data_IF_937501166758
#
_entry.id   IF_937501166758
#
_cell.length_a   1.000
_cell.length_b   1.000
_cell.length_c   1.000
_cell.angle_alpha   90.00
_cell.angle_beta   90.00
_cell.angle_gamma   90.00
#
_symmetry.space_group_name_H-M   'P 1'
#
loop_
_entity.id
_entity.type
_entity.pdbx_description
1 polymer ?
#
# COMPACT_ATOMS: atom_id res chain seq x y z
N UNK A 1 24.69 -2.64 -8.28
CA UNK A 1 23.76 -2.35 -7.72
C UNK A 1 22.81 -2.33 -7.58
N UNK A 2 21.81 -2.88 -7.29
CA UNK A 2 20.27 -3.10 -7.65
C UNK A 2 19.56 -2.22 -7.29
N UNK A 3 18.28 -1.96 -7.68
CA UNK A 3 16.76 -0.97 -7.72
C UNK A 3 16.31 -2.56 -7.17
N UNK A 4 15.75 -2.33 -6.09
CA UNK A 4 14.93 -3.54 -5.85
C UNK A 4 13.49 -3.45 -6.46
N UNK A 5 12.55 -2.29 -5.98
CA UNK A 5 11.02 -2.37 -6.40
C UNK A 5 11.08 -0.44 -6.96
N UNK A 6 9.90 -0.38 -7.52
CA UNK A 6 9.59 1.12 -8.36
C UNK A 6 8.09 0.85 -8.33
N UNK A 7 7.56 1.70 -7.85
CA UNK A 7 6.17 2.28 -7.63
C UNK A 7 5.19 3.52 -7.85
N UNK A 8 4.32 3.31 -8.41
CA UNK A 8 3.88 4.77 -9.02
C UNK A 8 2.62 5.11 -8.07
N UNK A 9 2.35 5.54 -7.16
CA UNK A 9 0.92 5.61 -6.61
C UNK A 9 0.15 7.03 -6.33
N UNK A 10 -0.87 7.48 -6.41
CA UNK A 10 -1.50 8.51 -6.09
C UNK A 10 -1.62 9.00 -4.61
N UNK A 11 -1.43 9.92 -4.84
CA UNK A 11 -1.94 10.42 -3.26
C UNK A 11 -2.79 10.32 -2.23
N UNK A 12 -3.58 9.76 -3.06
CA UNK A 12 -5.03 8.58 -2.29
C UNK A 12 -4.41 7.14 -1.84
N UNK A 13 -3.48 6.73 -2.38
CA UNK A 13 -3.09 5.39 -1.83
C UNK A 13 -3.09 4.47 -2.79
N UNK A 14 -3.55 4.75 -3.86
CA UNK A 14 -4.05 4.09 -5.14
C UNK A 14 -2.67 3.53 -6.08
N UNK A 15 -2.67 2.42 -6.01
CA UNK A 15 -0.94 1.56 -6.58
C UNK A 15 -1.84 2.06 -8.77
N UNK A 16 -0.66 2.61 -9.05
CA UNK A 16 -0.90 2.88 -10.60
C UNK A 16 -0.26 2.04 -11.24
N UNK A 17 1.53 1.92 -10.74
CA UNK A 17 1.92 0.93 -11.32
C UNK A 17 3.05 0.28 -10.51
N UNK A 18 3.77 -0.65 -10.80
CA UNK A 18 4.66 -1.31 -10.34
C UNK A 18 5.60 -1.92 -10.81
N UNK A 19 7.07 -2.29 -10.34
CA UNK A 19 8.27 -3.29 -11.55
C UNK A 19 7.33 -4.35 -10.68
N UNK A 20 7.54 -5.85 -11.91
CA UNK A 20 7.42 -6.99 -11.05
C UNK A 20 8.84 -7.10 -10.70
N UNK A 21 8.43 -8.11 -9.33
CA UNK A 21 9.42 -8.73 -8.58
C UNK A 21 9.49 -9.95 -8.77
N UNK A 22 11.11 -10.64 -8.76
CA UNK A 22 11.32 -11.55 -8.63
C UNK A 22 10.85 -12.31 -7.40
N UNK A 23 9.95 -13.51 -7.33
CA UNK A 23 9.81 -14.23 -6.35
C UNK A 23 10.19 -14.43 -5.11
N UNK A 24 11.61 -14.06 -4.72
CA UNK A 24 12.44 -14.37 -3.92
C UNK A 24 12.72 -13.31 -3.34
N UNK A 25 12.06 -12.37 -3.50
CA UNK A 25 11.87 -10.57 -2.47
C UNK A 25 11.83 -11.15 -1.02
N UNK A 26 12.94 -10.44 -0.10
CA UNK A 26 13.40 -10.84 1.21
C UNK A 26 12.21 -10.22 2.23
N UNK A 27 12.26 -10.61 3.55
CA UNK A 27 10.82 -10.08 4.00
C UNK A 27 11.10 -8.82 4.43
N UNK A 28 12.22 -8.49 4.25
CA UNK A 28 12.49 -6.91 4.71
C UNK A 28 12.32 -5.80 3.78
N UNK A 29 12.08 -6.38 2.29
CA UNK A 29 11.61 -5.20 1.10
C UNK A 29 10.38 -5.35 1.35
N UNK A 30 9.33 -5.90 1.84
CA UNK A 30 8.18 -6.28 2.29
C UNK A 30 7.46 -5.03 3.27
N UNK A 31 8.36 -5.13 4.51
CA UNK A 31 8.42 -3.90 5.75
C UNK A 31 8.58 -2.88 4.71
N UNK A 32 9.72 -2.48 4.53
CA UNK A 32 10.06 -0.90 3.61
C UNK A 32 8.84 -0.71 2.33
N UNK A 33 8.10 -1.86 1.92
CA UNK A 33 6.97 -1.50 0.89
C UNK A 33 5.79 -1.20 1.62
N UNK A 34 5.48 -1.59 3.40
CA UNK A 34 4.77 -1.48 4.06
C UNK A 34 4.92 0.00 4.94
N UNK A 35 5.96 0.39 5.10
CA UNK A 35 6.12 1.97 4.97
C UNK A 35 6.38 2.93 3.83
N UNK A 36 6.24 2.96 2.92
CA UNK A 36 5.73 3.47 1.59
C UNK A 36 4.13 4.48 1.43
N UNK A 37 3.26 3.15 2.34
CA UNK A 37 1.71 3.18 2.72
C UNK A 37 1.60 4.58 3.87
N UNK A 38 2.54 4.09 4.99
CA UNK A 38 2.82 5.45 6.29
C UNK A 38 2.86 6.91 5.69
N UNK A 39 3.70 6.53 4.65
CA UNK A 39 5.03 7.75 4.38
C UNK A 39 3.71 8.42 3.31
N UNK A 40 3.05 8.02 2.30
CA UNK A 40 1.77 8.34 1.71
C UNK A 40 0.76 9.11 2.59
N UNK A 41 0.24 8.24 3.49
CA UNK A 41 -0.78 8.86 4.43
C UNK A 41 -0.20 10.11 5.20
N UNK A 42 0.97 9.98 5.16
CA UNK A 42 1.55 11.25 6.28
C UNK A 42 1.88 12.90 5.49
N UNK A 43 1.74 12.36 4.09
CA UNK A 43 2.40 13.41 2.79
C UNK A 43 1.23 14.28 3.14
N UNK A 44 1.98 15.63 2.68
CA UNK A 44 0.81 16.98 3.08
C UNK A 44 1.58 18.26 2.16
N UNK A 45 0.39 19.02 1.90
CA UNK A 45 1.35 19.83 1.00
C UNK A 45 2.59 20.60 1.17
N UNK A 46 2.69 20.87 2.01
CA UNK A 46 4.19 21.12 2.82
C UNK A 46 5.38 20.32 2.78
N UNK A 47 4.93 19.29 2.67
CA UNK A 47 5.94 17.89 2.45
C UNK A 47 7.45 18.58 1.25
N UNK A 48 8.20 17.61 1.92
CA UNK A 48 9.32 17.96 0.20
C UNK A 48 9.37 17.27 -0.49
N UNK A 49 9.66 17.49 -1.80
CA UNK A 49 8.96 16.79 -2.74
C UNK A 49 9.99 15.89 -3.50
N UNK A 50 11.12 15.61 -2.70
CA UNK A 50 12.01 14.66 -2.91
C UNK A 50 12.63 14.47 -1.43
N UNK A 51 12.64 12.75 -0.75
CA UNK A 51 13.42 12.42 -0.05
C UNK A 51 13.95 11.32 0.12
N UNK A 52 15.26 11.08 0.54
CA UNK A 52 15.80 9.41 0.69
C UNK A 52 15.60 8.91 2.27
N UNK A 53 14.99 7.92 2.31
CA UNK A 53 14.27 7.44 3.94
C UNK A 53 15.61 6.23 3.93
N UNK A 54 16.12 6.21 5.08
CA UNK A 54 17.24 4.92 5.42
C UNK A 54 16.21 4.11 6.13
N UNK A 55 16.08 2.56 5.96
CA UNK A 55 15.46 1.72 6.74
C UNK A 55 16.23 0.38 6.45
N UNK A 56 17.02 0.29 7.99
CA UNK A 56 17.91 -0.65 7.89
C UNK A 56 19.21 -1.10 6.22
N UNK A 57 19.09 -2.14 5.76
CA UNK A 57 19.79 -2.48 5.19
C UNK A 57 19.64 -1.74 3.20
N UNK A 58 18.65 -1.26 3.56
CA UNK A 58 17.33 -0.12 2.21
C UNK A 58 17.29 1.04 2.57
N UNK A 59 17.57 1.48 1.08
CA UNK A 59 16.93 3.38 1.06
C UNK A 59 15.74 3.37 0.27
N UNK A 60 14.73 3.96 0.93
CA UNK A 60 13.37 4.28 0.02
C UNK A 60 13.52 5.65 -0.71
N UNK A 61 13.79 6.17 -1.74
CA UNK A 61 13.46 6.97 -2.94
C UNK A 61 12.25 7.63 -2.60
N UNK A 62 11.70 8.59 -2.63
CA UNK A 62 10.75 8.89 -3.15
C UNK A 62 10.89 10.54 -3.81
N UNK A 63 9.82 10.93 -4.76
CA UNK A 63 9.80 11.71 -5.59
C UNK A 63 8.25 12.02 -5.94
N UNK A 64 7.73 13.63 -5.52
CA UNK A 64 6.05 13.73 -5.52
C UNK A 64 6.40 14.62 -6.43
N UNK A 65 5.36 14.46 -7.33
CA UNK A 65 5.02 15.57 -8.31
C UNK A 65 3.30 15.07 -8.35
N UNK A 66 2.91 16.78 -8.33
CA UNK A 66 1.43 16.73 -8.82
C UNK A 66 0.92 16.11 -7.49
N UNK A 67 -0.78 15.04 -8.15
CA UNK A 67 -0.97 13.88 -6.80
C UNK A 67 -0.11 12.85 -7.06
N UNK A 68 0.71 12.56 -7.31
CA UNK A 68 1.63 11.35 -7.60
C UNK A 68 2.61 11.43 -7.23
N UNK A 69 3.02 10.04 -6.24
CA UNK A 69 4.63 10.18 -5.72
C UNK A 69 5.23 8.63 -6.44
N UNK A 70 6.29 8.70 -7.05
CA UNK A 70 7.47 7.81 -7.39
C UNK A 70 7.88 7.31 -6.26
N UNK A 71 7.85 5.86 -5.69
CA UNK A 71 8.69 5.37 -5.23
C UNK A 71 9.92 4.62 -5.39
N UNK A 72 11.35 3.90 -5.11
CA UNK A 72 12.22 3.39 -5.41
C UNK A 72 12.88 3.00 -4.30
N UNK A 73 13.20 1.53 -4.09
CA UNK A 73 13.78 1.00 -3.07
C UNK A 73 15.05 1.08 -3.84
N UNK A 74 16.12 1.23 -2.89
CA UNK A 74 17.30 0.46 -3.64
C UNK A 74 17.79 -0.04 -2.21
N UNK A 75 19.34 -0.73 -2.79
CA UNK A 75 20.13 -1.04 -1.74
C UNK A 75 20.79 0.38 -0.89
N UNK A 76 21.66 0.17 0.21
CA UNK A 76 22.08 1.29 0.99
C UNK A 76 23.40 1.66 0.36
N UNK A 77 23.80 0.75 -0.50
CA UNK A 77 25.44 1.69 -0.95
C UNK A 77 25.10 2.30 -2.35
N UNK A 78 23.71 2.27 -3.00
CA UNK A 78 23.23 3.00 -4.09
C UNK A 78 23.22 4.84 -4.16
N UNK A 79 23.90 5.34 -4.85
CA UNK A 79 24.01 6.44 -4.73
C UNK A 79 22.68 7.09 -4.85
N UNK A 80 22.61 8.35 -3.83
CA UNK A 80 21.49 8.80 -3.62
C UNK A 80 21.03 9.66 -5.17
N UNK A 81 21.85 10.76 -5.72
CA UNK A 81 21.64 11.15 -7.03
C UNK A 81 21.42 10.30 -8.01
N UNK A 82 21.99 8.97 -7.90
CA UNK A 82 21.76 8.30 -9.17
C UNK A 82 19.95 8.45 -8.90
N UNK A 83 19.61 7.99 -7.94
CA UNK A 83 18.08 7.13 -7.07
C UNK A 83 17.06 8.36 -7.67
N UNK A 84 17.49 9.50 -7.88
CA UNK A 84 16.73 10.44 -8.17
C UNK A 84 16.67 10.92 -9.11
N UNK A 85 17.87 11.06 -10.16
CA UNK A 85 17.63 10.91 -11.77
C UNK A 85 16.58 9.88 -11.61
N UNK A 86 17.54 8.61 -11.92
CA UNK A 86 16.09 7.42 -12.30
C UNK A 86 14.36 8.12 -11.86
N UNK A 87 14.45 8.45 -10.48
CA UNK A 87 13.05 8.57 -10.21
C UNK A 87 12.44 9.76 -11.35
N UNK A 88 13.41 11.29 -11.90
CA UNK A 88 12.75 11.77 -12.72
C UNK A 88 12.39 11.63 -14.37
N UNK A 89 13.41 10.51 -14.86
CA UNK A 89 13.40 9.86 -15.74
C UNK A 89 12.14 9.24 -15.68
N UNK A 90 11.31 8.27 -14.57
CA UNK A 90 10.55 7.75 -14.74
C UNK A 90 9.24 8.54 -14.90
N UNK A 91 9.14 9.40 -13.80
CA UNK A 91 8.05 10.41 -13.59
C UNK A 91 8.18 11.58 -15.08
N UNK A 92 9.40 11.70 -15.95
CA UNK A 92 9.08 12.48 -16.99
C UNK A 92 8.49 11.55 -18.24
N UNK A 93 8.67 10.30 -18.67
CA UNK A 93 7.99 9.35 -19.28
C UNK A 93 6.53 8.88 -19.00
N UNK A 94 5.94 8.67 -17.57
CA UNK A 94 4.96 8.60 -17.27
C UNK A 94 3.80 10.25 -17.65
N UNK A 95 4.21 11.25 -17.42
CA UNK A 95 3.61 12.01 -17.42
C UNK A 95 3.68 12.41 -19.51
N UNK A 96 4.58 12.09 -20.01
CA UNK A 96 4.64 11.89 -21.28
C UNK A 96 3.55 11.16 -22.03
N UNK A 97 3.62 9.58 -21.93
CA UNK A 97 2.71 8.54 -22.18
C UNK A 97 1.25 8.81 -21.46
N UNK A 98 0.72 9.13 -20.17
CA UNK A 98 -0.33 9.41 -19.93
C UNK A 98 -0.83 10.89 -19.33
N UNK A 99 -1.92 10.98 -19.89
CA UNK A 99 -3.03 11.76 -20.03
C UNK A 99 -2.83 12.34 -18.50
N UNK A 100 -3.70 13.40 -17.89
CA UNK A 100 -3.72 14.33 -16.80
C UNK A 100 -5.14 13.60 -16.62
N UNK A 101 -6.07 13.72 -17.33
CA UNK A 101 -7.48 12.86 -16.98
C UNK A 101 -7.15 11.05 -16.89
N UNK A 102 -6.46 10.46 -16.91
CA UNK A 102 -6.43 9.08 -16.83
C UNK A 102 -6.14 8.48 -15.21
N UNK A 103 -4.79 9.14 -15.64
CA UNK A 103 -4.32 9.15 -13.87
C UNK A 103 -5.21 9.64 -12.72
N UNK A 104 -5.66 11.09 -12.72
CA UNK A 104 -6.47 11.50 -11.98
C UNK A 104 -7.91 11.03 -12.02
N UNK A 105 -8.19 10.18 -12.87
CA UNK A 105 -9.92 9.23 -12.53
C UNK A 105 -10.11 8.75 -11.56
N UNK A 106 -11.27 9.24 -10.93
CA UNK A 106 -11.80 8.65 -9.93
C UNK A 106 -12.09 7.31 -10.00
N UNK A 107 -12.36 7.03 -11.10
CA UNK A 107 -13.04 5.45 -10.94
C UNK A 107 -11.74 4.64 -11.32
N UNK A 108 -10.28 4.85 -11.34
CA UNK A 108 -9.50 3.87 -11.86
C UNK A 108 -9.59 3.27 -10.92
N UNK A 109 -8.80 1.67 -11.78
CA UNK A 109 -8.46 0.55 -11.01
C UNK A 109 -7.32 0.60 -10.27
N UNK A 110 -7.01 -0.21 -9.31
CA UNK A 110 -5.40 -0.53 -8.80
C UNK A 110 -4.72 -1.57 -10.23
N UNK A 111 -3.52 -0.22 -10.37
CA UNK A 111 -1.94 -1.27 -11.38
C UNK A 111 -3.00 -1.33 -12.94
N UNK A 112 -4.06 -0.06 -13.06
CA UNK A 112 -4.21 0.42 -14.13
C UNK A 112 -2.98 0.52 -15.31
N UNK A 113 -1.85 0.79 -15.28
CA UNK A 113 -0.75 1.11 -16.08
C UNK A 113 0.19 0.20 -16.12
N UNK A 114 -0.32 -0.90 -16.06
CA UNK A 114 1.06 -2.15 -16.02
C UNK A 114 1.58 -2.29 -17.37
N UNK A 115 1.25 -1.34 -18.36
CA UNK A 115 2.30 -1.43 -19.85
C UNK A 115 3.74 -1.15 -19.45
N UNK A 116 3.26 0.10 -18.44
CA UNK A 116 4.38 0.95 -17.94
C UNK A 116 5.47 0.30 -17.52
N UNK A 117 5.47 -1.12 -16.61
CA UNK A 117 6.31 -1.94 -16.27
C UNK A 117 7.77 -2.02 -17.39
N UNK A 118 7.21 -2.12 -18.49
CA UNK A 118 8.09 -2.61 -19.36
C UNK A 118 9.23 -1.46 -19.36
N UNK A 119 8.55 -0.41 -19.29
CA UNK A 119 9.97 0.60 -19.34
C UNK A 119 10.54 0.77 -17.94
N UNK A 120 10.06 0.86 -17.04
CA UNK A 120 10.57 0.48 -15.71
C UNK A 120 11.66 -0.57 -15.65
N UNK A 121 11.43 -1.28 -16.36
CA UNK A 121 12.54 -2.61 -15.86
C UNK A 121 13.54 -2.25 -16.66
N UNK A 122 13.49 -1.90 -18.16
CA UNK A 122 14.49 -1.28 -19.26
C UNK A 122 15.27 -0.40 -18.39
N UNK A 123 14.54 0.80 -18.16
CA UNK A 123 15.07 2.10 -17.48
C UNK A 123 16.45 1.69 -15.88
N UNK A 124 15.52 0.79 -14.70
CA UNK A 124 15.92 0.09 -13.83
C UNK A 124 17.60 -0.58 -14.84
N UNK A 125 17.29 -1.47 -14.93
CA UNK A 125 18.44 -2.52 -15.90
C UNK A 125 19.85 -1.60 -15.95
N UNK A 126 19.23 -0.32 -17.41
CA UNK A 126 20.07 0.91 -17.59
C UNK A 126 21.12 1.44 -16.17
N UNK A 127 20.14 2.07 -15.52
CA UNK A 127 20.85 2.86 -13.86
C UNK A 127 21.37 1.49 -13.13
N UNK A 128 21.34 0.54 -13.06
CA UNK A 128 22.05 -0.97 -12.57
C UNK A 128 23.35 -0.85 -12.57
N UNK A 129 23.65 -0.61 -14.00
CA UNK A 129 24.89 -0.66 -14.47
C UNK A 129 25.30 1.11 -15.24
N UNK A 130 25.61 1.74 -14.63
CA UNK A 130 25.98 3.13 -14.87
C UNK A 130 27.22 3.32 -16.42
N UNK A 131 28.19 2.25 -16.10
CA UNK A 131 29.70 2.13 -16.96
C UNK A 131 28.98 1.98 -18.16
N UNK A 132 27.91 1.64 -18.57
CA UNK A 132 27.31 0.59 -19.77
C UNK A 132 26.58 1.88 -20.04
N UNK A 133 25.59 2.70 -19.41
CA UNK A 133 25.34 3.76 -20.36
C UNK A 133 25.13 5.27 -20.55
N UNK A 134 26.64 5.26 -20.07
CA UNK A 134 26.24 7.25 -20.36
C UNK A 134 25.78 8.01 -19.47
N UNK A 135 25.28 7.56 -17.98
CA UNK A 135 24.86 7.98 -17.02
C UNK A 135 25.73 8.50 -16.37
N UNK A 136 26.60 8.77 -16.17
CA UNK A 136 27.57 8.92 -15.16
C UNK A 136 27.61 10.66 -15.69
N UNK A 137 27.78 11.28 -17.35
CA UNK A 137 27.56 12.69 -17.66
C UNK A 137 26.89 13.09 -16.68
N UNK A 138 25.33 12.40 -17.22
CA UNK A 138 24.35 12.74 -16.23
C UNK A 138 24.10 12.99 -14.84
N UNK A 139 24.62 12.59 -14.23
CA UNK A 139 25.14 12.55 -12.68
C UNK A 139 25.64 13.40 -12.23
N UNK A 140 27.23 14.04 -13.19
CA UNK A 140 27.97 15.04 -13.21
C UNK A 140 27.39 15.91 -13.08
N UNK A 141 26.72 16.43 -14.50
CA UNK A 141 25.69 17.62 -14.57
C UNK A 141 24.88 18.03 -13.84
N UNK A 142 23.78 16.92 -12.94
CA UNK A 142 22.79 17.41 -12.26
C UNK A 142 23.49 17.70 -10.79
N UNK A 143 24.66 16.97 -10.30
CA UNK A 143 25.89 17.06 -9.29
C UNK A 143 25.98 18.70 -9.28
N UNK A 144 25.76 19.18 -10.39
CA UNK A 144 26.53 20.22 -10.37
C UNK A 144 25.19 21.38 -10.00
N UNK A 145 23.92 20.94 -10.49
CA UNK A 145 22.75 21.93 -9.81
C UNK A 145 22.35 21.27 -8.22
N UNK A 146 23.00 21.60 -7.35
CA UNK A 146 22.25 21.18 -6.20
C UNK A 146 21.25 21.22 -5.57
N UNK A 147 20.51 20.26 -5.85
CA UNK A 147 19.14 19.69 -5.24
C UNK A 147 19.77 19.46 -3.74
N UNK A 148 19.44 19.44 -2.53
CA UNK A 148 19.75 19.53 -1.81
C UNK A 148 18.97 18.32 -1.18
N UNK A 149 18.75 16.67 -1.84
CA UNK A 149 18.51 15.24 -1.44
C UNK A 149 18.31 15.43 0.01
N UNK A 150 17.39 15.95 1.19
CA UNK A 150 17.75 15.30 2.57
C UNK A 150 17.41 14.16 2.22
N UNK A 151 18.10 13.08 3.24
CA UNK A 151 18.13 11.83 3.97
C UNK A 151 17.57 11.79 5.19
N UNK A 152 16.45 11.50 5.67
CA UNK A 152 15.99 11.48 6.69
C UNK A 152 15.28 9.99 7.42
N UNK A 153 15.12 9.58 8.45
CA UNK A 153 15.08 8.60 9.00
C UNK A 153 13.60 8.32 8.66
N UNK A 154 12.78 7.40 8.88
CA UNK A 154 11.54 7.14 8.67
C UNK A 154 10.56 7.45 10.11
N UNK A 155 11.64 7.45 11.04
CA UNK A 155 11.05 7.75 12.76
C UNK A 155 10.76 9.20 12.65
N UNK A 156 11.40 9.94 11.75
CA UNK A 156 11.46 11.73 11.89
C UNK A 156 9.98 12.06 11.06
N UNK A 157 9.70 11.40 10.14
CA UNK A 157 8.62 11.57 8.91
C UNK A 157 7.55 10.75 9.81
N UNK A 158 7.52 10.30 10.84
CA UNK A 158 6.32 9.28 11.17
C UNK A 158 5.97 10.25 12.34
N UNK A 159 6.55 10.94 12.73
CA UNK A 159 6.19 11.62 14.07
C UNK A 159 5.59 13.25 14.09
N UNK A 160 5.67 13.79 12.62
CA UNK A 160 4.75 14.95 12.62
C UNK A 160 3.21 14.59 11.97
N UNK A 161 2.69 13.17 11.64
CA UNK A 161 1.42 12.64 11.41
C UNK A 161 0.84 12.46 11.95
N UNK A 162 1.60 11.66 13.37
CA UNK A 162 0.75 10.81 14.44
C UNK A 162 -0.26 11.18 15.18
N UNK A 163 -0.64 12.48 14.67
CA UNK A 163 -2.22 12.73 15.25
C UNK A 163 -3.46 12.82 14.49
N UNK A 164 -3.56 11.77 13.22
CA UNK A 164 -4.34 11.41 12.30
C UNK A 164 -4.67 10.04 12.06
N UNK A 165 -3.95 9.28 13.23
CA UNK A 165 -4.15 7.84 13.27
C UNK A 165 -4.86 7.15 13.71
N UNK A 166 -6.10 7.62 14.14
CA UNK A 166 -7.20 6.92 14.90
C UNK A 166 -8.12 6.87 14.19
N UNK A 167 -8.32 7.24 12.64
CA UNK A 167 -9.60 7.15 11.85
C UNK A 167 -9.65 6.01 10.65
N UNK A 168 -8.59 4.93 10.54
CA UNK A 168 -8.38 3.91 9.41
C UNK A 168 -8.87 2.33 10.40
N UNK A 169 -8.94 2.19 11.67
CA UNK A 169 -8.64 1.13 12.33
C UNK A 169 -10.06 1.12 13.09
N UNK A 170 -10.75 2.50 13.09
CA UNK A 170 -12.18 1.98 13.66
C UNK A 170 -13.07 1.90 12.57
N UNK A 171 -13.01 2.02 11.67
CA UNK A 171 -14.00 1.35 10.53
C UNK A 171 -14.30 0.19 10.10
N UNK A 172 -13.04 -1.04 10.41
CA UNK A 172 -12.79 -2.29 9.75
C UNK A 172 -12.85 -3.00 11.07
N UNK A 173 -12.69 -2.64 12.66
CA UNK A 173 -12.97 -3.08 13.64
C UNK A 173 -14.74 -2.85 13.94
N UNK A 174 -14.95 -1.28 13.40
CA UNK A 174 -16.52 -1.49 13.86
C UNK A 174 -17.05 -2.49 12.77
N UNK A 175 -16.57 -2.99 11.41
CA UNK A 175 -17.74 -3.66 10.52
C UNK A 175 -17.37 -5.07 11.49
N UNK A 176 -16.08 -5.52 11.47
CA UNK A 176 -16.34 -6.78 12.57
C UNK A 176 -16.91 -6.87 13.94
N UNK A 177 -16.93 -6.01 14.18
CA UNK A 177 -17.52 -5.89 15.86
C UNK A 177 -18.70 -6.28 15.22
N UNK A 178 -19.43 -5.42 14.83
CA UNK A 178 -21.11 -5.19 14.06
C UNK A 178 -21.70 -6.61 13.77
N UNK A 179 -20.71 -7.43 13.05
CA UNK A 179 -21.32 -8.70 12.48
C UNK A 179 -20.94 -9.66 13.90
N UNK A 180 -20.22 -9.51 14.35
CA UNK A 180 -19.84 -10.48 15.84
C UNK A 180 -21.12 -10.27 17.03
N UNK A 181 -21.54 -9.24 17.03
CA UNK A 181 -22.39 -8.58 17.85
C UNK A 181 -23.96 -8.82 17.15
N UNK A 182 -24.22 -8.58 16.24
CA UNK A 182 -25.50 -9.28 15.29
C UNK A 182 -25.82 -10.67 15.41
N UNK A 183 -24.35 -11.68 15.14
CA UNK A 183 -24.56 -13.04 14.97
C UNK A 183 -24.69 -13.44 16.80
N UNK A 184 -23.94 -12.70 17.70
CA UNK A 184 -24.49 -13.48 18.93
C UNK A 184 -25.96 -13.23 19.35
N UNK A 185 -26.79 -11.82 18.91
CA UNK A 185 -27.76 -11.53 19.23
C UNK A 185 -28.61 -12.40 18.83
N UNK A 186 -28.83 -12.82 17.71
CA UNK A 186 -29.56 -14.14 17.21
C UNK A 186 -29.48 -15.19 17.73
N UNK A 187 -28.04 -15.70 17.78
CA UNK A 187 -27.99 -16.83 18.69
C UNK A 187 -28.81 -16.85 20.27
N UNK A 188 -28.56 -15.64 20.68
CA UNK A 188 -29.39 -15.62 22.57
C UNK A 188 -30.24 -15.50 22.14
N UNK A 189 -31.37 -14.99 20.91
CA UNK A 189 -32.93 -15.19 21.08
C UNK A 189 -33.28 -16.25 20.61
N UNK A 190 -32.24 -16.91 20.30
CA UNK A 190 -32.77 -18.27 19.50
C UNK A 190 -32.86 -19.36 20.61
N UNK A 191 -31.95 -19.47 21.43
CA UNK A 191 -31.39 -19.88 22.89
C UNK A 191 -33.02 -19.62 23.59
N UNK A 192 -33.08 -18.38 23.99
CA UNK A 192 -34.01 -17.92 25.06
C UNK A 192 -35.39 -18.35 24.62
N UNK A 193 -35.70 -18.58 23.34
CA UNK A 193 -36.92 -19.12 22.43
C UNK A 193 -37.32 -20.15 22.79
N UNK A 194 -35.77 -21.30 22.52
CA UNK A 194 -35.88 -22.73 22.63
C UNK A 194 -35.96 -22.92 24.06
N UNK A 195 -35.29 -22.32 24.38
CA UNK A 195 -35.86 -22.79 26.79
C UNK A 195 -36.96 -22.74 27.00
N UNK A 196 -37.89 -21.24 26.72
CA UNK A 196 -39.23 -20.69 26.67
C UNK A 196 -40.42 -22.06 26.01
N UNK A 197 -39.80 -22.55 24.86
CA UNK A 197 -41.08 -23.45 24.05
C UNK A 197 -41.06 -24.55 24.05
N UNK A 198 -39.34 -25.26 24.83
CA UNK A 198 -39.08 -26.68 24.54
C UNK A 198 -39.68 -27.50 25.40
N UNK A 199 -40.27 -27.26 26.89
CA UNK A 199 -41.04 -27.73 27.35
C UNK A 199 -42.51 -27.95 27.12
N UNK A 200 -42.81 -26.80 26.34
CA UNK A 200 -44.31 -26.98 26.10
C UNK A 200 -44.57 -28.11 24.51
N UNK A 201 -43.07 -27.94 23.49
CA UNK A 201 -43.42 -28.55 22.47
C UNK A 201 -43.21 -30.07 23.25
N UNK A 202 -42.35 -30.34 24.24
CA UNK A 202 -42.07 -31.84 24.91
C UNK A 202 -43.60 -32.36 25.33
N UNK A 203 -44.30 -31.81 26.11
CA UNK A 203 -45.89 -32.10 26.49
C UNK A 203 -46.79 -32.20 25.34
N UNK A 204 -46.74 -31.29 24.23
CA UNK A 204 -47.59 -31.57 23.04
C UNK A 204 -47.06 -33.05 22.48
N UNK A 205 -45.48 -32.84 22.30
CA UNK A 205 -44.96 -34.77 21.87
C UNK A 205 -45.32 -35.85 22.30
N UNK A 206 -45.34 -35.24 24.28
CA UNK A 206 -45.98 -37.03 24.76
C UNK A 206 -47.82 -37.38 24.82
N UNK A 207 -48.40 -35.61 24.95
CA UNK A 207 -49.89 -36.09 24.53
C UNK A 207 -50.06 -37.08 23.29
N UNK A 208 -49.87 -36.26 22.30
CA UNK A 208 -49.76 -36.93 20.75
C UNK A 208 -49.12 -38.28 20.69
N UNK A 209 -48.20 -38.32 21.08
CA UNK A 209 -47.76 -39.80 21.38
C UNK A 209 -48.84 -41.04 22.28
N UNK A 210 -49.09 -40.57 23.54
CA UNK A 210 -49.82 -41.28 24.17
C UNK A 210 -51.87 -41.16 23.27
N UNK A 211 -51.78 -40.32 22.50
CA UNK A 211 -53.07 -40.23 21.55
C UNK A 211 -53.09 -41.44 20.46
N UNK A 212 -51.85 -40.96 19.71
CA UNK A 212 -51.36 -42.41 18.67
C UNK A 212 -51.34 -43.42 19.56
N UNK A 213 -50.90 -44.07 20.53
CA UNK A 213 -51.18 -45.40 21.29
C UNK A 213 -52.00 -45.58 21.86
N UNK A 214 -53.35 -44.80 22.06
CA UNK A 214 -54.61 -45.43 22.75
C UNK A 214 -55.41 -45.46 21.67
N UNK A 215 -55.33 -44.88 20.62
CA UNK A 215 -56.44 -45.63 19.21
C UNK A 215 -55.93 -46.06 18.26
N UNK A 216 -54.50 -47.07 18.49
CA UNK A 216 -53.98 -47.94 17.72
C UNK A 216 -53.57 -49.17 18.42
#
# INVERSE_FOLDING_TARGET
MPIYSTQIVRLDGLMLAASIEDQSTDREINEVKGQQRSIIRKMTNTSEPRAAIETGNFKLHYLRQEDLVFFAITERSFPKELATIYLDDIAAEFFQTHRDTEYRSATLRPYAFNDFDTFIQRTKKSYENPRASGNLDKVQAQLKETTQIMSKNLEDLLYRGDSLERMGTMSSELRDASKKYKRAAVRINWELLLKQYGPFAALGFIILFFFIWRFW
#
